data_IF_516381582995
#
_entry.id   IF_516381582995
#
_cell.length_a   1.000
_cell.length_b   1.000
_cell.length_c   1.000
_cell.angle_alpha   90.00
_cell.angle_beta   90.00
_cell.angle_gamma   90.00
#
_symmetry.space_group_name_H-M   'P 1'
#
loop_
_entity.id
_entity.type
_entity.pdbx_description
1 polymer ?
#
# COMPACT_ATOMS: atom_id res chain seq x y z
N UNK A 1 -0.72 23.09 -43.96
CA UNK A 1 -2.24 23.46 -43.13
C UNK A 1 -2.20 21.70 -42.61
N UNK A 2 -2.66 21.41 -41.31
CA UNK A 2 -2.62 20.39 -40.48
C UNK A 2 -3.89 20.12 -40.46
N UNK A 3 -4.25 18.64 -41.60
CA UNK A 3 -5.77 18.36 -42.10
C UNK A 3 -6.04 16.65 -40.97
N UNK A 4 -5.91 16.64 -39.94
CA UNK A 4 -7.30 15.73 -39.43
C UNK A 4 -6.88 15.77 -38.18
N UNK A 5 -8.30 15.61 -37.22
CA UNK A 5 -8.21 15.37 -35.81
C UNK A 5 -7.02 14.36 -35.38
N UNK A 6 -6.95 13.55 -35.91
CA UNK A 6 -5.99 12.09 -35.53
C UNK A 6 -4.64 12.93 -35.66
N UNK A 7 -4.24 13.80 -36.37
CA UNK A 7 -3.22 14.55 -36.15
C UNK A 7 -3.24 15.59 -34.99
N UNK A 8 -3.95 16.26 -34.91
CA UNK A 8 -4.03 17.45 -33.16
C UNK A 8 -3.98 16.57 -32.48
N UNK A 9 -4.54 15.37 -31.99
CA UNK A 9 -4.42 14.07 -31.29
C UNK A 9 -3.04 13.76 -30.49
N UNK A 10 -2.30 13.30 -31.88
CA UNK A 10 -1.17 12.83 -32.14
C UNK A 10 -0.08 13.92 -31.20
N UNK A 11 -0.46 15.04 -31.65
CA UNK A 11 0.53 16.18 -31.46
C UNK A 11 0.15 16.83 -29.94
N UNK A 12 -1.10 16.78 -29.55
CA UNK A 12 -1.51 17.14 -28.01
C UNK A 12 -0.93 16.11 -27.42
N UNK A 13 -0.93 14.74 -27.63
CA UNK A 13 -0.58 13.58 -26.74
C UNK A 13 0.92 13.41 -26.58
N UNK A 14 1.74 14.10 -28.02
CA UNK A 14 3.65 14.42 -28.14
C UNK A 14 4.19 15.38 -27.15
N UNK A 15 2.94 16.27 -26.80
CA UNK A 15 3.75 17.13 -26.08
C UNK A 15 3.29 16.94 -24.58
N UNK A 16 2.26 16.55 -24.13
CA UNK A 16 1.73 15.88 -23.09
C UNK A 16 3.21 14.84 -22.59
N UNK A 17 3.34 13.84 -23.19
CA UNK A 17 4.63 12.64 -23.35
C UNK A 17 5.78 13.75 -22.72
N UNK A 18 6.58 14.37 -23.71
CA UNK A 18 7.77 15.91 -23.90
C UNK A 18 7.63 16.13 -22.43
N UNK A 19 6.77 16.83 -21.67
CA UNK A 19 6.37 17.54 -20.61
C UNK A 19 6.67 16.00 -19.37
N UNK A 20 5.57 15.08 -19.52
CA UNK A 20 6.18 14.04 -18.68
C UNK A 20 8.03 13.49 -18.21
N UNK A 21 8.07 13.16 -19.42
CA UNK A 21 9.89 13.19 -19.89
C UNK A 21 10.28 14.00 -18.64
N UNK A 22 9.94 15.50 -19.21
CA UNK A 22 11.25 16.82 -18.08
C UNK A 22 10.56 16.56 -17.04
N UNK A 23 9.52 16.44 -16.44
CA UNK A 23 8.75 16.25 -15.09
C UNK A 23 9.68 15.24 -14.41
N UNK A 24 9.71 13.89 -14.76
CA UNK A 24 10.34 12.25 -14.10
C UNK A 24 12.32 13.45 -14.01
N UNK A 25 12.24 13.53 -15.15
CA UNK A 25 13.68 13.59 -15.72
C UNK A 25 14.12 14.97 -14.34
N UNK A 26 13.63 15.74 -14.15
CA UNK A 26 13.84 17.02 -13.39
C UNK A 26 13.67 16.80 -12.15
N UNK A 27 12.58 15.64 -11.44
CA UNK A 27 12.45 15.18 -10.17
C UNK A 27 13.86 14.36 -9.52
N UNK A 28 14.05 13.23 -10.60
CA UNK A 28 14.92 12.59 -10.60
C UNK A 28 16.65 13.53 -10.58
N UNK A 29 16.51 14.36 -10.73
CA UNK A 29 17.85 15.68 -10.48
C UNK A 29 17.99 16.11 -9.52
N UNK A 30 16.90 16.35 -8.98
CA UNK A 30 16.76 17.35 -7.20
C UNK A 30 16.68 16.02 -6.37
N UNK A 31 16.57 14.56 -6.58
CA UNK A 31 16.64 13.30 -5.56
C UNK A 31 17.43 12.65 -6.57
N UNK A 32 19.06 12.89 -6.53
CA UNK A 32 19.78 11.88 -6.96
C UNK A 32 20.04 10.67 -6.59
N UNK A 33 19.81 10.51 -5.35
CA UNK A 33 19.65 9.17 -4.64
C UNK A 33 18.40 8.28 -4.88
N UNK A 34 17.48 8.55 -6.23
CA UNK A 34 16.04 8.03 -6.62
C UNK A 34 15.15 8.57 -5.80
N UNK A 35 13.98 7.44 -6.46
CA UNK A 35 12.49 7.71 -5.76
C UNK A 35 11.79 6.50 -6.35
N UNK A 36 11.34 6.69 -5.26
CA UNK A 36 10.19 5.36 -5.01
C UNK A 36 9.17 5.86 -6.39
N UNK A 37 8.30 4.79 -7.00
CA UNK A 37 7.36 5.01 -7.97
C UNK A 37 6.06 5.55 -7.16
N UNK A 38 6.09 5.93 -6.21
CA UNK A 38 5.20 6.40 -5.39
C UNK A 38 5.18 8.18 -5.10
N UNK A 39 6.23 8.51 -5.26
CA UNK A 39 6.77 9.67 -5.01
C UNK A 39 6.90 10.15 -6.21
N UNK A 40 7.58 9.95 -7.38
CA UNK A 40 7.41 10.08 -8.81
C UNK A 40 6.10 10.80 -9.71
N UNK A 41 5.38 9.75 -8.81
CA UNK A 41 3.81 9.96 -9.07
C UNK A 41 3.19 10.75 -8.56
N UNK A 42 3.64 11.43 -7.52
CA UNK A 42 2.71 12.08 -6.20
C UNK A 42 4.11 13.42 -6.83
N UNK A 43 5.20 13.73 -6.65
CA UNK A 43 5.69 14.98 -7.38
C UNK A 43 5.78 15.40 -8.94
N UNK A 44 5.60 14.67 -9.89
CA UNK A 44 4.89 14.92 -11.25
C UNK A 44 3.87 14.47 -11.88
N UNK A 45 2.65 14.18 -10.31
CA UNK A 45 1.36 14.41 -10.74
C UNK A 45 0.95 13.04 -12.44
N UNK A 46 1.39 12.24 -12.16
CA UNK A 46 1.32 11.03 -13.45
C UNK A 46 1.06 9.69 -13.14
N UNK A 47 0.06 8.99 -13.37
CA UNK A 47 -0.38 7.88 -13.44
C UNK A 47 0.85 6.82 -13.47
N UNK A 48 0.80 5.80 -12.62
CA UNK A 48 1.89 4.71 -12.45
C UNK A 48 2.04 4.14 -14.33
N UNK A 49 1.15 3.89 -15.44
CA UNK A 49 1.39 3.55 -16.09
C UNK A 49 2.24 4.35 -17.06
N UNK A 50 1.48 5.60 -16.70
CA UNK A 50 2.57 6.88 -17.82
C UNK A 50 3.99 7.23 -16.97
N UNK A 51 3.90 6.92 -15.82
CA UNK A 51 5.39 7.18 -14.90
C UNK A 51 6.06 5.70 -15.46
N UNK A 52 6.06 4.31 -15.55
CA UNK A 52 6.61 3.55 -15.87
C UNK A 52 7.25 3.79 -17.38
N UNK A 53 6.52 4.12 -18.50
CA UNK A 53 6.89 4.20 -19.55
C UNK A 53 7.63 5.21 -19.61
N UNK A 54 7.48 6.40 -18.96
CA UNK A 54 8.60 7.81 -19.03
C UNK A 54 10.10 7.19 -18.97
N UNK A 55 10.23 6.29 -17.29
CA UNK A 55 11.05 5.49 -16.74
C UNK A 55 11.71 4.68 -17.89
N UNK A 56 11.23 4.22 -18.93
CA UNK A 56 12.06 3.30 -19.45
C UNK A 56 12.26 4.06 -20.77
N UNK A 57 11.92 4.90 -21.16
CA UNK A 57 12.04 5.64 -22.24
C UNK A 57 13.21 6.74 -21.73
N UNK A 58 13.55 7.08 -20.53
CA UNK A 58 14.83 7.84 -20.43
C UNK A 58 16.09 7.13 -19.53
N UNK A 59 15.58 5.62 -19.33
CA UNK A 59 16.71 4.34 -18.99
C UNK A 59 17.10 4.35 -17.95
N UNK A 60 15.95 5.43 -16.33
CA UNK A 60 16.45 4.85 -15.48
C UNK A 60 16.85 3.32 -15.02
N UNK A 61 17.28 3.81 -13.75
CA UNK A 61 17.59 2.31 -13.34
C UNK A 61 17.05 2.19 -12.13
N UNK A 62 16.40 0.80 -12.24
CA UNK A 62 15.42 0.41 -10.75
C UNK A 62 16.78 -0.60 -9.96
N UNK A 63 16.57 -0.18 -8.35
CA UNK A 63 16.93 -0.48 -7.72
C UNK A 63 15.77 -1.10 -6.40
N UNK A 64 15.44 -2.34 -6.03
CA UNK A 64 14.81 -2.82 -5.04
C UNK A 64 13.21 -1.38 -5.24
N UNK A 65 13.09 -1.34 -5.82
CA UNK A 65 11.68 0.04 -6.25
C UNK A 65 12.39 1.50 -6.18
N UNK A 66 13.29 1.53 -5.79
CA UNK A 66 14.07 3.20 -6.15
C UNK A 66 14.33 3.19 -7.40
N UNK A 67 14.71 4.45 -7.99
CA UNK A 67 14.37 4.83 -9.65
C UNK A 67 15.01 6.11 -9.80
N UNK A 68 16.70 5.67 -10.04
CA UNK A 68 17.26 7.00 -10.83
C UNK A 68 17.88 7.09 -11.89
N UNK A 69 18.58 7.96 -12.02
CA UNK A 69 18.89 8.80 -13.74
C UNK A 69 20.43 7.71 -13.29
N UNK A 70 20.96 7.49 -15.09
CA UNK A 70 22.36 5.86 -15.16
C UNK A 70 23.37 7.12 -14.21
N UNK A 71 24.09 5.55 -13.91
CA UNK A 71 25.41 6.25 -13.26
C UNK A 71 25.29 7.71 -12.40
N UNK A 72 24.30 8.05 -11.64
CA UNK A 72 23.92 8.75 -10.32
C UNK A 72 24.00 8.10 -9.29
N UNK A 73 23.57 6.60 -8.71
CA UNK A 73 23.46 5.61 -7.78
C UNK A 73 25.14 5.49 -7.21
N UNK A 74 26.05 6.78 -7.23
CA UNK A 74 27.02 6.42 -6.75
C UNK A 74 26.92 5.92 -5.28
N UNK A 75 27.18 4.17 -4.91
CA UNK A 75 27.20 4.10 -3.28
C UNK A 75 27.83 4.50 -2.41
N UNK A 76 27.42 5.48 -2.01
CA UNK A 76 27.99 5.57 -0.11
C UNK A 76 26.97 6.01 1.14
N UNK A 77 27.52 4.73 1.83
CA UNK A 77 27.39 4.56 3.40
C UNK A 77 27.51 6.59 4.00
N UNK A 78 26.23 6.62 4.19
CA UNK A 78 26.37 8.11 5.74
C UNK A 78 25.32 7.59 6.60
N UNK A 79 25.51 7.54 7.53
CA UNK A 79 24.34 7.31 8.70
C UNK A 79 24.28 9.02 8.57
N UNK A 80 22.71 9.85 8.86
CA UNK A 80 22.15 10.39 9.35
C UNK A 80 21.43 10.33 10.53
N UNK A 81 22.00 10.33 11.88
CA UNK A 81 21.37 10.40 13.05
C UNK A 81 20.25 11.74 13.42
N UNK A 82 19.32 11.46 13.86
CA UNK A 82 18.09 12.06 13.82
C UNK A 82 18.72 13.69 14.55
N UNK A 83 18.67 14.72 13.76
CA UNK A 83 18.50 15.83 14.72
C UNK A 83 17.78 16.31 15.32
N UNK A 84 17.42 15.96 16.45
CA UNK A 84 16.31 16.95 17.56
C UNK A 84 15.92 18.28 17.18
N UNK A 85 15.40 18.74 16.21
CA UNK A 85 15.02 20.45 16.03
C UNK A 85 14.06 20.38 16.98
N UNK A 86 14.33 20.90 18.48
CA UNK A 86 13.44 21.86 19.16
C UNK A 86 12.16 22.67 18.71
N UNK A 87 10.71 21.97 18.43
CA UNK A 87 9.43 22.55 18.04
C UNK A 87 9.19 22.63 19.37
N UNK A 88 8.70 24.03 20.07
CA UNK A 88 7.70 24.64 20.96
C UNK A 88 6.59 23.88 21.30
N UNK A 89 6.72 23.48 22.18
CA UNK A 89 4.93 23.16 22.98
C UNK A 89 4.23 23.93 22.68
N UNK A 90 2.53 23.48 22.29
CA UNK A 90 1.66 22.82 23.15
C UNK A 90 0.66 22.73 22.26
N UNK A 91 -0.50 22.18 23.02
CA UNK A 91 -0.69 20.89 23.19
C UNK A 91 -1.28 19.71 23.15
N UNK A 92 -1.64 18.45 23.45
CA UNK A 92 -1.63 17.35 23.40
C UNK A 92 -3.19 17.11 23.52
N UNK A 93 -3.81 16.21 22.65
CA UNK A 93 -4.92 15.27 22.95
C UNK A 93 -4.07 13.83 22.54
N UNK A 94 -4.11 12.96 23.29
CA UNK A 94 -3.60 11.93 23.53
C UNK A 94 -4.66 11.05 23.68
N UNK A 95 -4.97 9.58 22.77
CA UNK A 95 -5.18 8.33 23.69
C UNK A 95 -5.23 7.67 22.23
N UNK A 96 -4.23 6.25 22.17
CA UNK A 96 -4.41 5.07 22.43
C UNK A 96 -4.30 4.28 20.99
N UNK A 97 -4.70 3.42 19.71
CA UNK A 97 -4.32 1.86 20.11
C UNK A 97 -3.84 1.92 18.40
N UNK A 98 -3.17 0.51 18.55
CA UNK A 98 -2.68 0.43 17.53
C UNK A 98 -3.71 -0.61 16.48
N UNK A 99 -4.31 0.31 16.08
CA UNK A 99 -5.56 -0.37 14.96
C UNK A 99 -4.60 -0.63 13.63
N UNK A 100 -4.54 -2.25 13.12
CA UNK A 100 -4.97 -3.11 11.58
C UNK A 100 -5.14 -1.82 10.88
N UNK A 101 -4.40 -1.27 9.86
CA UNK A 101 -4.80 0.22 9.00
C UNK A 101 -6.35 -0.64 7.97
N UNK A 102 -7.53 -0.59 8.96
CA UNK A 102 -8.72 -0.40 7.94
C UNK A 102 -9.05 -0.59 7.01
N UNK A 103 -9.13 -1.07 6.06
CA UNK A 103 -9.18 -0.50 4.38
C UNK A 103 -10.45 0.67 4.23
N UNK A 104 -10.28 1.39 3.38
CA UNK A 104 -11.42 2.45 3.49
C UNK A 104 -12.40 1.84 3.30
N UNK A 105 -12.92 1.12 2.69
CA UNK A 105 -14.06 -0.20 2.57
C UNK A 105 -14.60 -0.47 4.00
N UNK A 106 -13.69 -1.05 4.75
CA UNK A 106 -13.68 -1.88 6.51
C UNK A 106 -14.78 -0.46 7.10
N UNK A 107 -13.96 0.49 6.96
CA UNK A 107 -14.52 1.95 7.68
C UNK A 107 -16.26 1.89 7.14
N UNK A 108 -15.83 2.41 5.50
CA UNK A 108 -17.22 2.49 5.45
C UNK A 108 -18.47 1.23 5.74
N UNK A 109 -18.17 0.49 5.61
CA UNK A 109 -19.39 -1.06 6.43
C UNK A 109 -19.35 -0.56 7.87
N UNK A 110 -18.17 -0.16 8.56
CA UNK A 110 -18.16 0.34 10.05
C UNK A 110 -19.51 1.37 10.54
N UNK A 111 -19.02 2.57 9.91
CA UNK A 111 -19.77 3.81 9.53
C UNK A 111 -21.09 3.68 9.23
N UNK A 112 -21.48 2.84 8.76
CA UNK A 112 -23.24 2.29 8.26
C UNK A 112 -23.55 1.71 9.12
N UNK A 113 -22.59 0.43 9.71
CA UNK A 113 -23.09 -0.46 11.11
C UNK A 113 -23.63 0.44 12.30
N UNK A 114 -22.25 1.79 12.50
CA UNK A 114 -22.95 2.81 13.97
C UNK A 114 -23.87 3.55 13.49
N UNK A 115 -24.60 4.06 11.83
CA UNK A 115 -25.87 4.90 11.89
C UNK A 115 -26.81 4.24 10.96
N UNK A 116 -27.47 3.12 11.77
CA UNK A 116 -28.33 2.57 11.23
C UNK A 116 -29.69 3.04 10.23
N UNK A 117 -29.55 4.39 10.79
CA UNK A 117 -30.85 5.87 10.16
C UNK A 117 -29.96 6.18 9.23
N UNK A 118 -29.11 6.16 8.83
CA UNK A 118 -27.89 6.69 7.68
C UNK A 118 -27.25 8.25 7.70
N UNK A 119 -26.78 8.48 7.00
CA UNK A 119 -25.07 9.29 7.19
C UNK A 119 -25.27 10.24 6.29
N UNK A 120 -24.98 11.68 6.36
CA UNK A 120 -24.67 12.57 5.37
C UNK A 120 -23.66 12.82 4.54
N UNK A 121 -23.27 12.26 3.24
CA UNK A 121 -22.09 12.55 2.75
C UNK A 121 -20.83 13.40 3.55
N UNK A 122 -21.28 14.65 3.79
CA UNK A 122 -20.33 15.24 4.79
C UNK A 122 -19.72 14.52 5.64
N UNK A 123 -20.45 14.18 7.02
CA UNK A 123 -20.57 13.93 7.92
C UNK A 123 -19.72 11.89 8.20
N UNK A 124 -20.02 11.79 6.87
CA UNK A 124 -19.14 10.23 6.26
C UNK A 124 -17.66 10.94 5.77
N UNK A 125 -17.77 12.02 4.91
CA UNK A 125 -16.07 12.28 4.71
C UNK A 125 -15.22 12.67 6.09
N UNK A 126 -15.96 13.45 6.85
CA UNK A 126 -15.79 13.47 7.99
C UNK A 126 -14.98 12.30 8.80
N UNK A 127 -15.71 11.54 9.09
CA UNK A 127 -15.24 10.18 9.20
C UNK A 127 -14.71 9.28 9.14
N UNK A 128 -14.30 8.83 7.41
CA UNK A 128 -13.77 8.17 6.69
C UNK A 128 -12.47 9.06 6.13
N UNK A 129 -12.42 10.26 6.35
CA UNK A 129 -11.20 10.60 5.73
C UNK A 129 -11.18 10.54 4.47
N UNK A 130 -11.21 11.35 2.89
CA UNK A 130 -11.20 11.41 1.91
C UNK A 130 -12.01 12.26 0.92
N UNK A 131 -11.84 12.13 -0.30
CA UNK A 131 -12.53 12.04 -1.90
C UNK A 131 -14.08 11.66 -1.81
N UNK A 132 -15.30 12.61 -2.43
CA UNK A 132 -16.09 11.89 -2.89
C UNK A 132 -15.92 10.89 -3.83
N UNK A 133 -14.67 10.90 -4.74
CA UNK A 133 -14.86 10.24 -5.90
C UNK A 133 -14.60 8.63 -5.09
N UNK A 134 -13.96 8.98 -4.51
CA UNK A 134 -13.57 7.22 -3.51
C UNK A 134 -14.81 6.68 -2.79
N UNK A 135 -15.27 7.45 -2.08
CA UNK A 135 -16.83 7.35 -0.96
C UNK A 135 -17.41 7.10 -2.20
N UNK A 136 -17.65 7.35 -3.65
CA UNK A 136 -18.97 6.70 -4.39
C UNK A 136 -18.23 5.68 -5.26
N UNK A 137 -16.66 5.44 -5.29
CA UNK A 137 -16.66 4.38 -5.71
C UNK A 137 -16.47 3.09 -4.64
N UNK A 138 -16.10 3.45 -3.63
CA UNK A 138 -16.11 2.19 -2.09
C UNK A 138 -17.72 1.69 -2.16
N UNK A 139 -18.49 2.69 -1.95
CA UNK A 139 -20.35 2.91 -1.82
C UNK A 139 -21.02 1.92 -3.20
N UNK A 140 -20.37 2.21 -4.21
CA UNK A 140 -20.50 1.02 -5.17
C UNK A 140 -20.41 -0.52 -5.43
N UNK A 141 -19.14 -0.43 -4.62
CA UNK A 141 -18.27 -1.10 -3.74
C UNK A 141 -19.17 -2.43 -3.06
N UNK A 142 -19.52 -1.50 -1.84
CA UNK A 142 -20.59 -2.08 -0.59
C UNK A 142 -21.83 -2.39 -1.93
N UNK A 143 -22.14 -1.48 -1.89
CA UNK A 143 -23.85 -2.17 -2.60
C UNK A 143 -23.43 -3.28 -3.28
N UNK A 144 -22.81 -3.67 -3.88
CA UNK A 144 -22.74 -5.04 -4.87
C UNK A 144 -22.30 -6.63 -4.07
N UNK A 145 -21.82 -6.02 -2.86
CA UNK A 145 -20.84 -7.33 -1.74
C UNK A 145 -21.63 -7.51 -0.68
N UNK A 146 -22.30 -6.35 -0.09
CA UNK A 146 -22.69 -6.40 1.14
C UNK A 146 -23.23 -6.13 1.90
N UNK A 147 -24.52 -4.61 1.55
CA UNK A 147 -25.73 -4.59 1.92
C UNK A 147 -26.19 -3.36 0.68
N UNK A 148 -27.56 -3.28 0.41
CA UNK A 148 -27.78 -1.78 -0.34
C UNK A 148 -28.12 -0.72 0.94
N UNK A 149 -27.80 0.52 -0.11
CA UNK A 149 -27.69 1.41 0.93
C UNK A 149 -28.28 2.76 -0.16
N UNK A 150 -29.37 3.12 0.41
CA UNK A 150 -30.55 4.11 -0.48
C UNK A 150 -30.05 5.55 -0.11
N UNK A 151 -30.30 6.44 -0.85
CA UNK A 151 -30.07 7.73 -0.52
C UNK A 151 -31.13 8.38 -0.73
N UNK A 152 -31.93 9.03 0.02
CA UNK A 152 -33.16 9.74 0.28
C UNK A 152 -32.71 11.23 0.89
N UNK A 153 -32.74 12.12 0.70
CA UNK A 153 -33.12 13.29 1.06
C UNK A 153 -31.40 13.57 1.21
N UNK A 154 -30.20 13.46 0.82
CA UNK A 154 -28.94 13.92 1.17
C UNK A 154 -28.76 12.91 2.25
N UNK A 155 -29.39 11.70 2.41
CA UNK A 155 -28.69 10.87 3.54
C UNK A 155 -28.63 9.33 2.69
N UNK A 156 -27.47 8.91 2.62
CA UNK A 156 -27.27 7.32 3.09
C UNK A 156 -27.99 6.34 3.79
N UNK A 157 -28.96 5.72 3.82
CA UNK A 157 -29.68 4.94 4.74
C UNK A 157 -29.18 3.67 4.23
N UNK A 158 -28.68 2.64 4.91
CA UNK A 158 -28.31 1.06 4.94
C UNK A 158 -30.13 0.81 4.83
N UNK A 159 -30.36 -0.06 4.03
CA UNK A 159 -31.54 -0.83 3.64
C UNK A 159 -31.72 -1.84 4.66
N UNK A 160 -32.23 -1.84 6.15
CA UNK A 160 -31.85 -2.40 7.10
C UNK A 160 -32.64 -4.03 6.45
N UNK A 161 -32.76 -5.17 6.00
CA UNK A 161 -33.15 -6.56 6.22
C UNK A 161 -33.32 -7.28 7.25
N UNK A 162 -33.81 -7.00 8.49
CA UNK A 162 -34.68 -8.29 9.07
C UNK A 162 -35.88 -8.11 8.58
N UNK A 163 -36.46 -9.17 8.04
CA UNK A 163 -37.47 -10.10 7.49
C UNK A 163 -37.76 -9.61 6.31
N UNK A 164 -38.09 -10.44 5.23
CA UNK A 164 -38.71 -11.03 4.34
C UNK A 164 -40.16 -10.54 4.57
N UNK A 165 -40.56 -9.42 3.87
CA UNK A 165 -42.02 -9.61 3.47
C UNK A 165 -42.14 -10.68 2.66
N UNK A 166 -43.37 -11.80 2.87
CA UNK A 166 -43.47 -12.81 1.98
C UNK A 166 -44.43 -12.22 1.48
N UNK A 167 -43.75 -12.25 -0.36
CA UNK A 167 -44.87 -12.24 -1.06
C UNK A 167 -45.71 -13.29 -1.70
N UNK A 168 -47.15 -13.62 -1.24
CA UNK A 168 -47.86 -14.88 -1.15
C UNK A 168 -48.05 -15.29 -2.34
N UNK A 169 -47.00 -15.76 -3.72
CA UNK A 169 -47.07 -16.15 -5.09
C UNK A 169 -45.70 -16.99 -5.15
N UNK A 170 -45.59 -18.13 -5.58
CA UNK A 170 -44.75 -18.85 -5.56
C UNK A 170 -43.68 -19.28 -4.79
N UNK A 171 -44.83 -20.27 -4.12
CA UNK A 171 -43.99 -21.56 -3.30
C UNK A 171 -44.03 -22.81 -4.66
N UNK A 172 -42.72 -22.61 -4.34
CA UNK A 172 -41.77 -23.98 -4.69
C UNK A 172 -40.36 -24.30 -5.49
N UNK A 173 -39.41 -23.86 -5.07
CA UNK A 173 -38.20 -24.31 -5.28
C UNK A 173 -37.09 -24.06 -4.18
N UNK A 174 -37.38 -23.95 -2.81
CA UNK A 174 -35.90 -23.64 -2.19
C UNK A 174 -35.69 -24.13 -0.92
N UNK A 175 -35.90 -26.05 -1.12
CA UNK A 175 -35.09 -26.59 0.15
C UNK A 175 -33.81 -27.11 -0.26
N UNK A 176 -33.43 -26.63 -1.30
CA UNK A 176 -32.09 -27.27 -2.07
C UNK A 176 -30.79 -26.29 -1.64
N UNK A 177 -30.84 -25.66 -1.34
CA UNK A 177 -29.92 -24.10 -1.06
C UNK A 177 -29.50 -24.02 0.17
N UNK A 178 -30.07 -24.30 1.67
CA UNK A 178 -29.56 -24.46 2.87
C UNK A 178 -28.48 -25.15 3.09
N UNK A 179 -28.97 -26.47 2.67
CA UNK A 179 -27.74 -27.67 2.68
C UNK A 179 -26.41 -27.34 2.28
N UNK A 180 -26.77 -26.74 0.98
CA UNK A 180 -25.03 -26.67 0.30
C UNK A 180 -24.30 -25.11 1.07
N UNK A 181 -25.13 -24.63 1.64
CA UNK A 181 -24.90 -22.88 2.72
C UNK A 181 -23.99 -23.85 3.86
N UNK A 182 -23.91 -25.00 4.48
CA UNK A 182 -24.04 -25.32 5.54
C UNK A 182 -22.78 -26.39 5.59
N UNK A 183 -22.88 -26.79 4.50
CA UNK A 183 -21.21 -27.62 4.24
C UNK A 183 -20.63 -27.08 3.29
N UNK A 184 -20.84 -25.76 2.88
CA UNK A 184 -19.61 -24.63 2.56
C UNK A 184 -18.66 -24.15 3.93
N UNK A 185 -20.22 -23.93 4.74
CA UNK A 185 -19.59 -23.25 6.51
C UNK A 185 -18.44 -24.05 6.67
N UNK A 186 -18.91 -25.62 7.11
CA UNK A 186 -18.17 -26.48 7.38
C UNK A 186 -16.91 -26.36 6.81
N UNK A 187 -16.78 -26.69 5.52
CA UNK A 187 -15.79 -26.49 4.64
C UNK A 187 -14.82 -25.21 4.66
N UNK A 188 -14.90 -24.49 4.90
CA UNK A 188 -14.05 -23.05 5.32
C UNK A 188 -13.76 -23.28 6.36
N UNK A 189 -13.75 -24.54 7.82
CA UNK A 189 -13.76 -24.17 8.40
C UNK A 189 -12.43 -25.19 8.71
N UNK A 190 -12.37 -26.06 7.89
CA UNK A 190 -11.13 -26.86 7.60
C UNK A 190 -10.09 -26.39 6.55
N UNK A 191 -10.09 -25.50 6.35
CA UNK A 191 -9.02 -24.87 5.58
C UNK A 191 -8.17 -24.00 6.87
N UNK A 192 -7.20 -24.32 6.90
CA UNK A 192 -6.12 -24.66 7.71
C UNK A 192 -4.88 -23.23 6.63
N UNK A 193 -5.48 -21.80 6.70
CA UNK A 193 -4.59 -20.48 6.28
C UNK A 193 -3.00 -20.52 6.71
N UNK A 194 -1.95 -20.96 5.99
CA UNK A 194 -0.79 -20.60 6.47
C UNK A 194 -0.27 -19.52 5.52
N UNK A 195 0.08 -18.20 5.88
CA UNK A 195 0.67 -17.18 5.85
C UNK A 195 2.19 -18.05 5.95
N UNK A 196 3.35 -17.92 5.51
CA UNK A 196 4.55 -17.45 4.86
C UNK A 196 5.20 -16.55 4.76
N UNK A 197 5.61 -15.37 6.02
CA UNK A 197 6.11 -14.56 5.22
C UNK A 197 7.64 -15.03 5.57
N UNK A 198 8.30 -14.57 3.79
CA UNK A 198 9.50 -14.38 3.88
C UNK A 198 9.85 -12.88 4.03
N UNK A 199 10.60 -12.61 5.00
CA UNK A 199 12.42 -11.39 4.97
C UNK A 199 12.64 -11.82 4.62
N UNK A 200 13.56 -11.12 3.83
CA UNK A 200 15.52 -11.12 3.70
C UNK A 200 15.80 -9.76 3.89
N UNK A 201 16.81 -10.26 4.63
CA UNK A 201 17.38 -9.78 5.78
C UNK A 201 19.02 -9.72 5.22
N UNK A 202 19.20 -8.38 4.21
CA UNK A 202 20.56 -7.83 3.84
C UNK A 202 21.88 -7.66 4.97
N UNK A 203 22.70 -8.20 5.71
CA UNK A 203 23.47 -7.57 6.57
C UNK A 203 24.82 -7.28 5.66
N UNK A 204 25.44 -6.56 6.01
CA UNK A 204 26.51 -5.85 5.90
C UNK A 204 27.92 -6.82 6.65
N UNK A 205 28.69 -6.92 6.36
CA UNK A 205 29.57 -7.65 7.12
C UNK A 205 30.25 -7.18 8.91
N UNK A 206 29.61 -6.02 8.98
CA UNK A 206 29.93 -5.40 10.74
C UNK A 206 28.36 -5.89 11.49
N UNK A 207 27.63 -5.49 10.49
CA UNK A 207 25.76 -5.88 10.88
C UNK A 207 25.83 -8.05 10.80
N UNK A 208 26.24 -8.18 10.52
CA UNK A 208 26.57 -10.03 10.32
C UNK A 208 27.92 -10.65 11.86
N UNK A 209 28.86 -9.51 11.83
CA UNK A 209 29.69 -10.32 12.96
C UNK A 209 29.09 -9.38 14.45
N UNK A 210 28.43 -8.29 14.08
CA UNK A 210 27.60 -8.06 15.26
C UNK A 210 26.50 -9.21 15.79
N UNK A 211 25.74 -9.45 15.19
CA UNK A 211 24.59 -10.63 15.18
C UNK A 211 25.68 -11.84 15.54
N UNK A 212 26.56 -12.17 14.92
CA UNK A 212 26.97 -13.60 15.51
C UNK A 212 27.50 -13.24 16.71
N UNK A 213 28.29 -12.35 17.16
CA UNK A 213 29.12 -12.09 18.38
C UNK A 213 27.88 -12.15 19.18
N UNK A 214 26.90 -11.44 19.32
CA UNK A 214 25.37 -11.63 20.45
C UNK A 214 24.95 -12.73 20.32
N UNK A 215 24.51 -14.02 19.45
CA UNK A 215 24.18 -14.85 19.04
C UNK A 215 25.15 -16.22 19.59
N UNK A 216 26.40 -15.94 19.52
CA UNK A 216 27.00 -17.06 20.23
C UNK A 216 28.07 -16.75 21.51
N UNK A 217 28.03 -15.62 21.86
CA UNK A 217 28.82 -14.82 22.95
C UNK A 217 29.84 -15.05 22.87
N UNK A 218 30.82 -14.46 21.89
CA UNK A 218 31.45 -14.38 21.20
C UNK A 218 32.72 -13.05 20.93
N UNK A 219 33.88 -13.01 21.02
CA UNK A 219 34.17 -11.27 21.32
C UNK A 219 35.03 -11.28 19.89
N UNK A 220 35.43 -12.11 18.98
CA UNK A 220 36.32 -12.13 17.76
C UNK A 220 35.42 -12.88 16.95
N UNK A 221 35.60 -12.88 15.41
CA UNK A 221 35.40 -13.45 14.22
C UNK A 221 36.47 -12.99 13.42
N UNK A 222 36.69 -14.35 13.21
CA UNK A 222 37.28 -13.27 11.64
C UNK A 222 36.75 -14.62 10.49
N UNK A 223 36.95 -13.82 9.56
CA UNK A 223 36.27 -14.29 7.96
C UNK A 223 37.49 -14.57 7.28
N UNK A 224 36.96 -15.67 6.67
CA UNK A 224 38.09 -16.48 5.52
C UNK A 224 37.42 -16.91 4.53
N UNK A 225 37.94 -16.92 2.97
CA UNK A 225 37.72 -17.83 2.30
C UNK A 225 38.23 -18.77 1.63
N UNK A 226 37.16 -20.13 1.67
CA UNK A 226 38.15 -21.23 1.57
C UNK A 226 37.17 -22.32 0.25
N UNK A 227 37.54 -23.06 -0.51
CA UNK A 227 37.40 -22.94 -1.69
C UNK A 227 35.88 -22.42 -2.55
N UNK A 228 36.00 -21.14 -2.35
CA UNK A 228 35.09 -20.20 -2.45
C UNK A 228 33.67 -20.28 -2.00
N UNK A 229 34.24 -20.66 -0.48
CA UNK A 229 33.09 -20.29 0.64
C UNK A 229 33.46 -19.87 1.07
N UNK A 230 32.81 -18.58 2.26
CA UNK A 230 33.26 -17.45 3.11
C UNK A 230 33.14 -18.53 4.40
N UNK A 231 33.93 -18.57 5.45
CA UNK A 231 34.05 -19.13 6.86
C UNK A 231 34.24 -18.29 7.55
N UNK A 232 33.28 -18.37 8.65
CA UNK A 232 33.83 -17.56 9.95
C UNK A 232 34.70 -18.26 11.30
N UNK A 233 35.58 -17.85 11.42
CA UNK A 233 35.91 -18.71 13.02
C UNK A 233 36.11 -17.22 13.73
N UNK A 234 34.87 -18.18 14.75
CA UNK A 234 34.49 -17.78 16.02
C UNK A 234 35.38 -17.86 17.62
N UNK A 235 36.20 -16.96 18.64
CA UNK A 235 37.12 -16.87 19.58
C UNK A 235 36.73 -16.25 20.34
N UNK A 236 36.53 -16.81 21.54
CA UNK A 236 35.97 -16.00 22.92
C UNK A 236 37.44 -16.28 23.94
N UNK A 237 37.78 -14.71 24.00
CA UNK A 237 39.07 -14.43 25.27
C UNK A 237 38.78 -15.14 26.25
N UNK A 238 38.92 -15.80 27.15
CA UNK A 238 38.86 -15.84 28.69
C UNK A 238 40.16 -15.37 29.06
N UNK A 239 39.71 -14.19 29.69
CA UNK A 239 41.03 -13.58 30.58
C UNK A 239 40.91 -14.27 32.31
N UNK A 240 41.88 -15.07 32.06
CA UNK A 240 42.16 -16.11 33.72
C UNK A 240 42.26 -15.52 35.01
#
# INVERSE_FOLDING_TARGET
MMNSAADYRRFTDNQALEKAIKAVTDALVKEPFGLEISQIMNNCRLSNRTTKTVLSIIKAENNDGVWSLEGQIKSKNVIETPQINKVKIMPTQTQNQPEVKATYLNRLIEVFKNHPDGITLSKALEILGGNRSRFDKELSNLRKNHFPVRLENGVYTPEATIQKIPNPAFQRDISVKHEVQDKLTEFRSMVQKRTVITEEVVLDSVQLDNVLKDVFGLDTIEWFTKDGKVQAHLTKTEVA
#
